data_IF_708577424606
#
_entry.id   IF_708577424606
#
_cell.length_a   1.000
_cell.length_b   1.000
_cell.length_c   1.000
_cell.angle_alpha   90.00
_cell.angle_beta   90.00
_cell.angle_gamma   90.00
#
_symmetry.space_group_name_H-M   'P 1'
#
loop_
_entity.id
_entity.type
_entity.pdbx_description
1 polymer ?
#
# COMPACT_ATOMS: atom_id res chain seq x y z
N UNK A 1 -41.90 5.77 -34.37
CA UNK A 1 -40.28 5.25 -34.27
C UNK A 1 -39.46 5.81 -33.00
N UNK A 2 -39.77 5.81 -31.79
CA UNK A 2 -39.04 6.41 -30.69
C UNK A 2 -38.57 5.59 -29.49
N UNK A 3 -37.84 5.34 -29.28
CA UNK A 3 -37.67 4.60 -27.86
C UNK A 3 -36.62 3.40 -27.96
N UNK A 4 -34.83 4.33 -28.47
CA UNK A 4 -33.91 3.21 -27.96
C UNK A 4 -32.86 4.02 -27.54
N UNK A 5 -33.05 5.61 -27.15
CA UNK A 5 -32.12 6.36 -26.41
C UNK A 5 -31.91 6.30 -24.87
N UNK A 6 -33.26 5.79 -23.94
CA UNK A 6 -32.83 5.85 -22.55
C UNK A 6 -32.19 5.25 -21.91
N UNK A 7 -32.23 3.65 -22.35
CA UNK A 7 -31.11 2.65 -21.61
C UNK A 7 -29.76 2.92 -21.87
N UNK A 8 -29.00 3.51 -22.97
CA UNK A 8 -27.85 3.03 -23.00
C UNK A 8 -27.12 4.41 -22.30
N UNK A 9 -27.74 5.67 -22.04
CA UNK A 9 -27.66 6.77 -21.04
C UNK A 9 -27.17 6.61 -20.05
N UNK A 10 -28.32 5.80 -19.50
CA UNK A 10 -28.47 5.45 -17.80
C UNK A 10 -26.86 4.50 -17.62
N UNK A 11 -26.40 3.33 -18.07
CA UNK A 11 -25.91 2.55 -18.07
C UNK A 11 -24.42 3.14 -18.22
N UNK A 12 -24.23 3.94 -19.40
CA UNK A 12 -22.90 5.04 -19.30
C UNK A 12 -22.75 5.75 -18.48
N UNK A 13 -23.59 6.13 -17.69
CA UNK A 13 -23.67 7.43 -16.35
C UNK A 13 -23.24 6.39 -14.91
N UNK A 14 -23.77 5.48 -15.23
CA UNK A 14 -23.51 3.93 -14.00
C UNK A 14 -22.01 4.01 -14.11
N UNK A 15 -21.37 3.06 -15.14
CA UNK A 15 -20.12 2.90 -15.61
C UNK A 15 -18.96 4.42 -14.93
N UNK A 16 -19.55 5.05 -15.61
CA UNK A 16 -18.74 6.76 -15.29
C UNK A 16 -18.41 6.78 -14.07
N UNK A 17 -19.81 6.49 -12.77
CA UNK A 17 -19.94 6.69 -12.00
C UNK A 17 -19.39 5.94 -11.03
N UNK A 18 -18.98 4.50 -11.76
CA UNK A 18 -18.02 3.33 -10.54
C UNK A 18 -17.22 3.56 -11.28
N UNK A 19 -16.38 3.80 -12.34
CA UNK A 19 -14.89 4.48 -12.11
C UNK A 19 -14.94 5.87 -11.14
N UNK A 20 -15.20 6.97 -11.74
CA UNK A 20 -14.53 8.02 -10.27
C UNK A 20 -14.74 7.68 -8.96
N UNK A 21 -15.95 6.97 -8.21
CA UNK A 21 -15.72 6.42 -6.91
C UNK A 21 -14.75 5.90 -6.56
N UNK A 22 -14.23 4.62 -8.23
CA UNK A 22 -13.01 4.08 -8.11
C UNK A 22 -10.97 4.76 -7.56
N UNK A 23 -11.50 5.66 -8.18
CA UNK A 23 -10.76 6.70 -8.67
C UNK A 23 -10.70 7.56 -7.59
N UNK A 24 -11.47 7.86 -6.89
CA UNK A 24 -11.69 8.58 -5.54
C UNK A 24 -11.21 7.91 -4.34
N UNK A 25 -11.48 6.40 -4.52
CA UNK A 25 -10.89 5.18 -3.63
C UNK A 25 -9.32 5.84 -3.70
N UNK A 26 -8.89 4.92 -5.16
CA UNK A 26 -7.67 4.75 -5.32
C UNK A 26 -6.84 6.62 -4.98
N UNK A 27 -7.41 7.63 -4.66
CA UNK A 27 -6.36 8.66 -4.65
C UNK A 27 -6.31 9.07 -3.32
N UNK A 28 -7.63 8.67 -2.16
CA UNK A 28 -7.99 9.00 -0.87
C UNK A 28 -6.30 7.43 -0.11
N UNK A 29 -6.14 6.38 -0.75
CA UNK A 29 -5.61 5.15 -0.60
C UNK A 29 -4.20 5.89 -0.79
N UNK A 30 -4.06 6.20 -2.10
CA UNK A 30 -2.21 6.71 -2.17
C UNK A 30 -2.10 7.94 -1.18
N UNK A 31 -2.88 8.48 -0.75
CA UNK A 31 -2.78 10.25 0.25
C UNK A 31 -2.50 9.19 1.65
N UNK A 32 -3.02 8.22 2.22
CA UNK A 32 -3.18 7.48 3.08
C UNK A 32 -1.61 6.64 3.44
N UNK A 33 -1.35 6.48 2.45
CA UNK A 33 -0.08 5.36 2.24
C UNK A 33 1.36 6.13 2.35
N UNK A 34 1.22 7.57 2.57
CA UNK A 34 2.39 8.32 2.60
C UNK A 34 2.14 8.18 4.62
N UNK A 35 1.92 8.38 5.10
CA UNK A 35 1.52 8.43 6.51
C UNK A 35 2.20 6.71 6.81
N UNK A 36 1.68 5.55 6.13
CA UNK A 36 1.88 4.55 6.17
C UNK A 36 2.77 4.30 6.26
N UNK A 37 3.71 4.55 5.49
CA UNK A 37 5.27 4.69 5.03
C UNK A 37 5.94 4.71 6.68
N UNK A 38 5.75 5.99 6.95
CA UNK A 38 6.42 6.55 7.64
C UNK A 38 6.24 5.79 8.83
N UNK A 39 5.33 5.23 9.56
CA UNK A 39 4.95 4.66 10.47
C UNK A 39 5.60 3.00 10.32
N UNK A 40 6.14 2.68 9.17
CA UNK A 40 6.79 1.33 8.84
C UNK A 40 8.18 2.02 9.08
N UNK A 41 8.44 3.33 8.51
CA UNK A 41 10.18 3.22 8.50
C UNK A 41 10.60 3.34 9.88
N UNK A 42 9.74 4.31 11.20
CA UNK A 42 9.32 4.30 12.94
C UNK A 42 9.46 2.99 13.57
N UNK A 43 8.50 2.12 13.23
CA UNK A 43 8.80 0.77 13.50
C UNK A 43 9.77 -0.15 12.97
N UNK A 44 10.55 -0.05 11.77
CA UNK A 44 11.52 -1.05 11.26
C UNK A 44 12.39 -0.45 12.14
N UNK A 45 12.76 0.91 12.80
CA UNK A 45 14.03 1.67 13.45
C UNK A 45 13.38 0.94 14.85
N UNK A 46 12.50 0.99 15.59
CA UNK A 46 12.58 0.18 16.85
C UNK A 46 12.64 -1.08 16.79
N UNK A 47 13.14 -2.24 15.86
CA UNK A 47 13.10 -3.60 15.63
C UNK A 47 14.00 -3.74 16.94
N UNK A 48 15.20 -2.69 16.64
CA UNK A 48 16.22 -2.93 17.59
C UNK A 48 15.93 -2.30 19.11
N UNK A 49 15.29 -1.73 19.55
CA UNK A 49 14.93 -0.89 20.89
C UNK A 49 13.58 -1.22 21.33
N UNK A 50 12.74 -1.23 20.41
CA UNK A 50 11.02 -2.02 21.11
C UNK A 50 10.41 -2.84 20.15
N UNK A 51 11.02 -4.35 20.59
CA UNK A 51 10.69 -5.38 19.38
C UNK A 51 9.37 -5.50 19.26
N UNK A 52 8.94 -5.93 20.59
CA UNK A 52 7.82 -6.51 21.37
C UNK A 52 6.37 -5.46 20.82
N UNK A 53 6.66 -4.16 20.15
CA UNK A 53 5.70 -3.54 19.89
C UNK A 53 5.90 -3.18 18.45
N UNK A 54 7.25 -2.97 17.72
CA UNK A 54 7.49 -2.56 16.33
C UNK A 54 7.08 -3.75 15.61
N UNK A 55 7.63 -5.03 15.70
CA UNK A 55 6.94 -6.34 15.39
C UNK A 55 5.86 -6.48 15.06
N UNK A 56 5.28 -6.74 15.87
CA UNK A 56 3.61 -7.02 14.92
C UNK A 56 2.64 -5.96 14.71
N UNK A 57 3.31 -4.69 14.55
CA UNK A 57 2.95 -3.24 14.32
C UNK A 57 3.41 -3.46 12.37
N UNK A 58 4.26 -3.95 12.11
CA UNK A 58 5.17 -3.92 10.87
C UNK A 58 4.33 -5.27 9.87
N UNK A 59 3.88 -6.63 10.82
CA UNK A 59 3.41 -7.48 10.24
C UNK A 59 2.26 -7.25 9.61
N UNK A 60 1.51 -6.71 10.72
CA UNK A 60 0.30 -6.04 10.31
C UNK A 60 -0.07 -5.19 9.37
N UNK A 61 0.90 -4.15 8.85
CA UNK A 61 1.11 -3.07 8.06
C UNK A 61 1.43 -3.68 6.75
N UNK A 62 2.25 -4.40 6.76
CA UNK A 62 2.15 -5.49 5.43
C UNK A 62 1.52 -6.33 5.04
N UNK A 63 0.63 -7.03 5.74
CA UNK A 63 -0.71 -7.66 5.48
C UNK A 63 -1.59 -6.63 4.58
N UNK A 64 -1.71 -5.43 5.51
CA UNK A 64 -3.01 -4.77 5.06
C UNK A 64 -2.89 -4.22 4.03
N UNK A 65 -1.30 -3.91 3.48
CA UNK A 65 -1.21 -3.33 1.95
C UNK A 65 -0.69 -4.31 0.93
N UNK A 66 -0.62 -5.33 1.38
CA UNK A 66 -0.84 -6.54 0.20
C UNK A 66 -2.08 -6.43 -0.21
N UNK A 67 -2.73 -7.17 0.68
CA UNK A 67 -4.57 -7.01 0.67
C UNK A 67 -4.96 -5.44 -0.17
N UNK A 68 -4.82 -4.17 0.43
CA UNK A 68 -5.17 -3.55 0.01
C UNK A 68 -5.10 -2.68 -1.61
N UNK A 69 -3.73 -2.65 -1.63
CA UNK A 69 -2.98 -2.61 -2.92
C UNK A 69 -2.97 -3.37 -3.90
N UNK A 70 -3.28 -5.02 -3.75
CA UNK A 70 -4.17 -5.57 -4.63
C UNK A 70 -5.82 -5.38 -5.27
N UNK A 71 -6.33 -5.48 -4.11
CA UNK A 71 -7.63 -4.85 -4.66
C UNK A 71 -8.17 -3.27 -5.22
N UNK A 72 -7.28 -2.46 -4.97
CA UNK A 72 -7.31 -1.37 -5.34
C UNK A 72 -6.18 -0.93 -6.29
N UNK A 73 -6.07 -2.14 -7.48
CA UNK A 73 -5.34 -2.42 -8.54
C UNK A 73 -4.04 -1.50 -8.52
N UNK A 74 -3.36 -1.65 -7.70
CA UNK A 74 -1.98 -1.49 -7.57
C UNK A 74 -0.74 -2.49 -7.17
N UNK A 75 -0.33 -3.26 -8.11
CA UNK A 75 0.44 -4.46 -8.15
C UNK A 75 1.50 -4.72 -7.34
N UNK A 76 2.14 -3.22 -8.26
CA UNK A 76 3.45 -2.93 -7.45
C UNK A 76 3.97 -2.65 -5.79
N UNK A 77 2.61 -1.60 -5.33
CA UNK A 77 2.52 -1.66 -4.30
C UNK A 77 2.34 -3.33 -3.20
N UNK A 78 1.42 -3.50 -3.73
CA UNK A 78 0.68 -5.11 -2.86
C UNK A 78 2.41 -6.27 -3.33
N UNK A 79 3.01 -6.16 -4.05
CA UNK A 79 4.51 -6.77 -4.19
C UNK A 79 5.45 -6.70 -3.28
N UNK A 80 5.83 -5.16 -3.26
CA UNK A 80 6.63 -4.52 -2.33
C UNK A 80 6.26 -5.09 -0.55
N UNK A 81 4.64 -4.73 -0.15
CA UNK A 81 4.31 -5.49 0.81
C UNK A 81 4.49 -6.80 0.79
N UNK A 82 4.58 -8.08 0.07
CA UNK A 82 4.16 -8.73 0.15
C UNK A 82 6.15 -9.26 0.64
N UNK A 83 7.03 -8.65 -0.41
CA UNK A 83 8.39 -9.02 0.58
C UNK A 83 8.40 -8.58 1.40
N UNK A 84 7.93 -7.11 2.30
CA UNK A 84 8.12 -7.08 3.42
C UNK A 84 7.76 -8.42 4.55
N UNK A 85 6.75 -8.85 3.82
CA UNK A 85 5.83 -10.07 4.88
C UNK A 85 6.66 -11.30 4.55
N UNK A 86 7.60 -11.44 3.57
CA UNK A 86 8.28 -12.43 3.42
C UNK A 86 9.76 -12.05 4.45
N UNK A 87 9.98 -11.21 4.34
CA UNK A 87 11.09 -10.99 5.22
C UNK A 87 11.10 -11.09 7.29
N UNK A 88 9.72 -10.81 6.99
CA UNK A 88 9.44 -10.51 8.43
C UNK A 88 8.92 -11.83 8.68
N UNK A 89 8.31 -12.74 8.21
CA UNK A 89 8.17 -14.49 8.61
C UNK A 89 9.30 -15.19 8.69
N UNK A 90 10.82 -14.75 7.38
CA UNK A 90 11.72 -15.19 7.65
C UNK A 90 12.34 -14.70 9.12
N UNK A 91 12.05 -13.87 9.78
CA UNK A 91 12.43 -13.16 11.02
C UNK A 91 12.10 -14.34 12.08
N UNK A 92 10.97 -14.68 11.78
CA UNK A 92 10.22 -15.55 12.80
C UNK A 92 10.46 -17.21 13.03
N UNK A 93 10.99 -17.76 11.62
CA UNK A 93 11.64 -18.54 11.03
C UNK A 93 12.82 -19.25 12.16
N UNK A 94 13.07 -20.04 13.47
CA UNK A 94 14.24 -19.84 14.49
C UNK A 94 14.74 -20.70 13.72
N UNK A 95 14.64 -22.08 13.01
CA UNK A 95 15.54 -23.12 12.24
C UNK A 95 15.76 -22.74 11.04
N UNK A 96 15.90 -21.29 10.66
CA UNK A 96 16.06 -20.74 9.22
C UNK A 96 17.52 -20.21 9.35
N UNK A 97 18.49 -21.15 8.88
CA UNK A 97 19.81 -20.99 8.42
C UNK A 97 20.47 -19.44 7.77
N UNK A 98 19.16 -19.01 7.71
CA UNK A 98 19.34 -17.40 6.33
C UNK A 98 18.23 -16.55 7.29
N UNK A 99 18.23 -16.50 8.73
CA UNK A 99 17.05 -15.81 9.65
C UNK A 99 18.07 -14.25 9.34
N UNK A 100 17.22 -13.33 9.47
CA UNK A 100 18.09 -12.05 9.32
C UNK A 100 18.23 -11.61 11.18
N UNK A 101 19.26 -10.95 11.15
CA UNK A 101 19.27 -10.23 12.69
C UNK A 101 18.72 -8.85 12.49
N UNK A 102 18.07 -8.50 13.97
CA UNK A 102 17.28 -7.47 13.79
C UNK A 102 17.93 -5.97 12.91
N UNK A 103 19.00 -6.03 13.15
CA UNK A 103 19.50 -5.11 12.50
C UNK A 103 19.57 -5.28 10.66
N UNK A 104 19.58 -6.16 10.30
CA UNK A 104 19.52 -7.08 8.69
C UNK A 104 18.36 -6.44 8.76
N UNK A 105 17.07 -7.02 9.25
CA UNK A 105 15.57 -6.99 9.00
C UNK A 105 15.49 -5.42 8.56
N UNK A 106 15.74 -4.13 9.76
CA UNK A 106 15.54 -3.33 10.33
C UNK A 106 15.93 -2.83 8.94
N UNK A 107 17.09 -2.93 8.23
CA UNK A 107 17.73 -2.52 6.67
C UNK A 107 16.76 -2.76 5.74
N UNK A 108 16.40 -3.87 5.57
CA UNK A 108 15.69 -4.62 4.56
C UNK A 108 14.17 -3.86 4.88
N UNK A 109 13.43 -3.58 5.89
CA UNK A 109 12.40 -2.94 5.47
C UNK A 109 12.58 -1.35 5.56
N UNK A 110 13.51 -0.72 5.95
CA UNK A 110 13.62 0.38 5.67
C UNK A 110 14.02 1.20 3.89
N UNK A 111 14.99 -0.32 3.17
CA UNK A 111 14.50 -0.25 1.91
C UNK A 111 14.03 -0.27 1.17
N UNK A 112 12.61 -0.91 1.17
CA UNK A 112 11.64 -1.46 0.98
C UNK A 112 10.08 -0.79 1.64
N UNK A 113 10.74 -0.03 2.41
CA UNK A 113 9.48 1.05 2.41
C UNK A 113 10.25 2.47 1.98
N UNK A 114 11.36 2.58 1.68
CA UNK A 114 12.01 3.63 0.51
C UNK A 114 11.32 3.35 -0.92
N UNK A 115 11.78 2.12 -1.49
CA UNK A 115 11.10 1.34 -2.52
C UNK A 115 9.52 2.21 -2.67
N UNK A 116 8.88 1.37 -1.69
CA UNK A 116 7.20 1.71 -1.62
C UNK A 116 6.80 3.47 -1.70
N UNK A 117 7.48 4.32 -0.61
CA UNK A 117 7.47 5.54 -1.50
C UNK A 117 7.81 6.17 -2.80
N UNK A 118 8.76 5.76 -3.05
CA UNK A 118 9.12 5.92 -4.54
C UNK A 118 8.07 5.42 -5.44
N UNK A 119 7.41 4.72 -5.02
CA UNK A 119 6.12 3.77 -6.02
C UNK A 119 5.45 4.87 -6.21
N UNK A 120 4.62 5.19 -4.85
CA UNK A 120 3.50 6.24 -4.43
C UNK A 120 3.75 7.47 -4.84
N UNK A 121 5.10 7.99 -5.17
CA UNK A 121 5.44 9.74 -5.51
C UNK A 121 5.08 9.29 -7.38
N UNK A 122 5.61 7.87 -8.25
CA UNK A 122 5.52 7.97 -9.43
C UNK A 122 4.22 7.81 -9.76
N UNK A 123 3.30 6.96 -8.82
CA UNK A 123 1.66 7.02 -8.99
C UNK A 123 1.13 8.40 -8.66
N UNK A 124 1.22 9.19 -8.02
CA UNK A 124 0.96 10.50 -7.27
C UNK A 124 0.84 11.20 -8.93
N UNK A 125 2.34 11.30 -9.77
CA UNK A 125 2.86 12.11 -10.59
C UNK A 125 2.10 11.96 -11.73
N UNK A 126 1.77 10.19 -12.18
CA UNK A 126 1.04 9.86 -13.44
C UNK A 126 -0.23 10.11 -13.58
N UNK A 127 -1.30 9.71 -11.91
CA UNK A 127 -2.27 10.13 -12.34
C UNK A 127 -2.70 11.45 -12.13
N UNK A 128 -1.47 12.36 -12.40
CA UNK A 128 -2.01 13.89 -12.21
C UNK A 128 -3.02 14.57 -10.99
N UNK A 129 -3.32 13.99 -9.98
CA UNK A 129 -4.24 13.38 -9.08
C UNK A 129 -4.14 15.27 -8.35
N UNK A 130 -4.96 16.29 -8.39
CA UNK A 130 -4.84 17.14 -7.45
C UNK A 130 -5.49 16.85 -6.09
N UNK A 131 -4.56 17.87 -5.13
CA UNK A 131 -5.26 18.02 -3.66
C UNK A 131 -7.40 17.84 -3.54
N UNK A 132 -7.79 16.87 -3.07
CA UNK A 132 -9.08 16.64 -2.65
C UNK A 132 -9.27 18.65 -2.47
N UNK A 133 -9.95 19.24 -3.40
CA UNK A 133 -10.76 20.81 -3.20
C UNK A 133 -11.07 20.63 -1.35
N UNK A 134 -10.75 21.64 -0.52
CA UNK A 134 -11.21 21.61 0.86
C UNK A 134 -12.89 21.82 0.69
N UNK A 135 -13.51 20.83 0.79
CA UNK A 135 -15.27 21.28 0.93
C UNK A 135 -15.32 22.42 1.85
#
# INVERSE_FOLDING_TARGET
MAELHGAVGILFAAATGMDDDMRDLQRDYLADLRQTVVQMREHGRGLTSNFKSAFPALLFLAHQLKGSGGSLGFPRISELARKMSEELNLFLDEEHASRPTPEELSQTLMALSGELESEIAALWSAAAMPPRPSD
#
